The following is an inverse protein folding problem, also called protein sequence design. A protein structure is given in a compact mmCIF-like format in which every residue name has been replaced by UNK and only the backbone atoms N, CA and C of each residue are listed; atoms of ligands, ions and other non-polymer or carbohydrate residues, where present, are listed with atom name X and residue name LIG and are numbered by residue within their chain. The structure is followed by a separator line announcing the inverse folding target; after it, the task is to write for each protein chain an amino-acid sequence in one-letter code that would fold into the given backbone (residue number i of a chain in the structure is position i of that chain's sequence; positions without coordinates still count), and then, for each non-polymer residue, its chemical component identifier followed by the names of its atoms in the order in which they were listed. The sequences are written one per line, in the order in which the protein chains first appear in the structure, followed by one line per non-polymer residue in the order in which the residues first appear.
data_IF_869308594721
#
_entry.id   IF_869308594721
#
_cell.length_a   1.000
_cell.length_b   1.000
_cell.length_c   1.000
_cell.angle_alpha   90.00
_cell.angle_beta   90.00
_cell.angle_gamma   90.00
#
_symmetry.space_group_name_H-M   'P 1'
#
loop_
_entity.id
_entity.type
_entity.pdbx_description
1 polymer ?
2 non-polymer ?
3 non-polymer ?
4 water ?
#
# COMPACT_ATOMS: atom_id res chain seq x y z
N UNK A 39 -39.86 9.02 0.02
CA UNK A 39 -38.41 9.00 0.03
C UNK A 39 -37.85 10.37 0.44
N UNK A 40 -38.05 10.73 1.70
CA UNK A 40 -37.47 11.95 2.24
C UNK A 40 -35.94 11.88 2.16
N UNK A 41 -35.26 12.91 1.66
CA UNK A 41 -33.81 12.83 1.52
C UNK A 41 -33.08 12.63 2.84
N UNK A 42 -33.62 13.15 3.93
CA UNK A 42 -33.05 12.88 5.24
C UNK A 42 -33.40 11.47 5.72
N UNK A 43 -34.59 10.98 5.38
CA UNK A 43 -34.93 9.59 5.68
C UNK A 43 -34.16 8.63 4.77
N UNK A 44 -33.85 9.05 3.55
CA UNK A 44 -33.01 8.23 2.68
C UNK A 44 -31.62 8.07 3.27
N UNK A 45 -31.01 9.18 3.69
CA UNK A 45 -29.67 9.13 4.28
C UNK A 45 -29.66 8.25 5.54
N UNK A 46 -30.70 8.37 6.37
CA UNK A 46 -30.79 7.54 7.57
C UNK A 46 -30.86 6.06 7.20
N UNK A 47 -31.66 5.72 6.19
CA UNK A 47 -31.77 4.33 5.77
C UNK A 47 -30.46 3.83 5.17
N UNK A 48 -29.82 4.64 4.32
CA UNK A 48 -28.56 4.22 3.70
C UNK A 48 -27.48 4.09 4.77
N UNK A 49 -27.33 5.12 5.61
CA UNK A 49 -26.33 5.07 6.67
C UNK A 49 -26.61 3.94 7.65
N UNK A 50 -27.88 3.68 7.94
CA UNK A 50 -28.23 2.58 8.82
C UNK A 50 -27.95 1.21 8.22
N UNK A 51 -27.85 1.12 6.89
CA UNK A 51 -27.49 -0.12 6.23
C UNK A 51 -25.99 -0.28 6.11
N UNK A 52 -25.29 0.77 5.66
CA UNK A 52 -23.83 0.73 5.58
C UNK A 52 -23.18 0.52 6.94
N UNK A 53 -23.90 0.84 8.02
CA UNK A 53 -23.35 0.67 9.36
C UNK A 53 -23.18 -0.80 9.75
N UNK A 54 -23.78 -1.73 9.01
CA UNK A 54 -23.66 -3.14 9.31
C UNK A 54 -22.62 -3.85 8.46
N UNK A 55 -22.18 -3.26 7.35
CA UNK A 55 -21.22 -3.92 6.48
C UNK A 55 -19.89 -4.08 7.20
N UNK A 56 -19.41 -5.31 7.26
CA UNK A 56 -18.15 -5.64 7.92
C UNK A 56 -17.14 -6.08 6.87
N UNK A 57 -15.87 -5.70 7.09
CA UNK A 57 -14.81 -5.97 6.13
C UNK A 57 -13.49 -5.87 6.86
N UNK A 58 -12.47 -6.65 6.46
CA UNK A 58 -11.17 -6.55 7.14
C UNK A 58 -10.55 -5.16 7.10
N UNK A 59 -10.93 -4.33 6.13
CA UNK A 59 -10.42 -2.97 6.06
C UNK A 59 -11.18 -1.99 6.94
N UNK A 60 -12.23 -2.44 7.63
CA UNK A 60 -13.09 -1.58 8.43
C UNK A 60 -12.93 -1.95 9.90
N UNK A 61 -12.00 -1.27 10.58
CA UNK A 61 -11.90 -1.39 12.03
C UNK A 61 -13.22 -1.00 12.69
N UNK A 62 -13.83 0.08 12.22
CA UNK A 62 -15.18 0.46 12.59
C UNK A 62 -15.98 0.66 11.31
N UNK A 63 -17.30 0.65 11.44
CA UNK A 63 -18.15 0.64 10.26
C UNK A 63 -18.05 1.96 9.49
N UNK A 64 -18.68 1.99 8.31
CA UNK A 64 -18.47 3.09 7.38
C UNK A 64 -18.95 4.42 7.92
N UNK A 65 -19.94 4.42 8.81
CA UNK A 65 -20.44 5.68 9.37
C UNK A 65 -19.37 6.39 10.20
N UNK A 66 -18.38 5.65 10.70
CA UNK A 66 -17.25 6.27 11.38
C UNK A 66 -16.50 7.22 10.45
N UNK A 67 -16.40 6.86 9.18
CA UNK A 67 -15.54 7.55 8.22
C UNK A 67 -16.19 8.78 7.59
N UNK A 68 -17.41 9.15 8.02
CA UNK A 68 -18.19 10.23 7.41
C UNK A 68 -18.28 10.12 5.89
N UNK A 69 -18.11 8.89 5.37
CA UNK A 69 -17.94 8.70 3.93
C UNK A 69 -19.21 8.93 3.14
N UNK A 70 -20.38 8.75 3.76
CA UNK A 70 -21.64 8.92 3.04
C UNK A 70 -21.79 10.35 2.57
N UNK A 71 -21.35 10.62 1.33
CA UNK A 71 -21.29 11.99 0.83
C UNK A 71 -22.63 12.45 0.28
N UNK A 72 -23.35 11.58 -0.43
CA UNK A 72 -24.58 12.00 -1.09
C UNK A 72 -25.53 10.82 -1.21
N UNK A 73 -26.81 11.07 -0.97
CA UNK A 73 -27.88 10.09 -1.19
C UNK A 73 -29.02 10.81 -1.89
N UNK A 74 -29.37 10.37 -3.09
CA UNK A 74 -30.35 11.05 -3.93
C UNK A 74 -31.39 10.05 -4.43
N UNK A 75 -32.36 10.56 -5.19
CA UNK A 75 -33.46 9.75 -5.71
C UNK A 75 -33.86 10.35 -7.06
N UNK A 76 -33.24 9.84 -8.12
CA UNK A 76 -33.45 10.34 -9.48
C UNK A 76 -33.93 9.22 -10.38
N UNK A 77 -35.07 9.44 -11.05
CA UNK A 77 -35.62 8.48 -12.00
C UNK A 77 -35.80 7.11 -11.35
N UNK A 78 -36.30 7.13 -10.11
CA UNK A 78 -36.68 5.93 -9.37
C UNK A 78 -35.47 5.06 -9.06
N UNK A 79 -34.27 5.54 -9.36
CA UNK A 79 -33.03 4.85 -9.02
C UNK A 79 -32.35 5.58 -7.88
N UNK A 80 -31.90 4.82 -6.88
CA UNK A 80 -31.28 5.36 -5.68
C UNK A 80 -29.79 5.58 -5.92
N UNK A 81 -29.34 6.83 -5.80
CA UNK A 81 -27.95 7.18 -5.99
C UNK A 81 -27.25 7.27 -4.64
N UNK A 82 -26.08 6.66 -4.54
CA UNK A 82 -25.26 6.67 -3.33
C UNK A 82 -23.83 6.99 -3.73
N UNK A 83 -23.31 8.12 -3.28
CA UNK A 83 -21.94 8.51 -3.53
C UNK A 83 -21.14 8.43 -2.24
N UNK A 84 -20.04 7.68 -2.28
CA UNK A 84 -19.21 7.43 -1.11
C UNK A 84 -17.82 7.99 -1.37
N UNK A 85 -17.28 8.72 -0.40
CA UNK A 85 -15.95 9.32 -0.50
C UNK A 85 -15.13 8.78 0.66
N UNK A 86 -14.14 7.94 0.35
CA UNK A 86 -13.36 7.27 1.38
C UNK A 86 -12.03 7.99 1.62
N UNK A 87 -11.57 8.06 2.87
CA UNK A 87 -10.29 8.71 3.16
C UNK A 87 -9.08 7.86 2.83
N UNK A 88 -9.27 6.60 2.44
CA UNK A 88 -8.21 5.75 1.93
C UNK A 88 -8.76 4.97 0.73
N UNK A 89 -7.86 4.33 0.00
CA UNK A 89 -8.28 3.58 -1.19
C UNK A 89 -9.21 2.46 -0.77
N UNK A 90 -10.22 2.20 -1.60
CA UNK A 90 -11.25 1.23 -1.22
C UNK A 90 -11.97 0.66 -2.45
N UNK A 91 -11.34 0.67 -3.62
CA UNK A 91 -12.03 0.29 -4.85
C UNK A 91 -12.48 -1.16 -4.82
N UNK A 92 -11.58 -2.07 -4.45
CA UNK A 92 -11.93 -3.49 -4.43
C UNK A 92 -12.92 -3.78 -3.32
N UNK A 93 -12.72 -3.19 -2.14
CA UNK A 93 -13.66 -3.40 -1.03
C UNK A 93 -15.01 -2.79 -1.34
N UNK A 94 -15.03 -1.70 -2.12
CA UNK A 94 -16.30 -1.08 -2.50
C UNK A 94 -17.17 -2.04 -3.31
N UNK A 95 -16.54 -2.94 -4.07
CA UNK A 95 -17.31 -3.93 -4.82
C UNK A 95 -18.01 -4.90 -3.90
N UNK A 96 -17.35 -5.31 -2.81
CA UNK A 96 -17.98 -6.21 -1.84
C UNK A 96 -19.17 -5.53 -1.17
N UNK A 97 -19.05 -4.24 -0.87
CA UNK A 97 -20.17 -3.51 -0.27
C UNK A 97 -21.38 -3.50 -1.19
N UNK A 98 -21.16 -3.38 -2.50
CA UNK A 98 -22.28 -3.31 -3.43
C UNK A 98 -23.02 -4.65 -3.50
N UNK A 99 -22.28 -5.75 -3.57
CA UNK A 99 -22.94 -7.04 -3.75
C UNK A 99 -23.64 -7.52 -2.49
N UNK A 100 -23.19 -7.06 -1.31
CA UNK A 100 -23.77 -7.54 -0.07
C UNK A 100 -24.93 -6.68 0.41
N UNK A 101 -24.92 -5.38 0.13
CA UNK A 101 -25.88 -4.46 0.72
C UNK A 101 -26.97 -4.02 -0.24
N UNK A 102 -26.77 -4.15 -1.55
CA UNK A 102 -27.79 -3.72 -2.50
C UNK A 102 -29.07 -4.54 -2.36
N UNK A 103 -28.96 -5.79 -1.94
CA UNK A 103 -30.14 -6.62 -1.76
C UNK A 103 -31.09 -6.00 -0.73
N UNK A 104 -30.58 -5.64 0.43
CA UNK A 104 -31.42 -5.02 1.45
C UNK A 104 -31.65 -3.53 1.17
N UNK A 105 -30.68 -2.86 0.54
CA UNK A 105 -30.86 -1.44 0.24
C UNK A 105 -32.02 -1.23 -0.73
N UNK A 106 -32.13 -2.08 -1.76
CA UNK A 106 -33.31 -2.05 -2.61
C UNK A 106 -34.56 -2.49 -1.88
N UNK A 107 -34.41 -3.28 -0.81
CA UNK A 107 -35.54 -3.85 -0.10
C UNK A 107 -36.22 -2.82 0.80
N UNK A 108 -35.45 -1.97 1.47
CA UNK A 108 -36.04 -0.95 2.33
C UNK A 108 -36.40 0.32 1.55
N UNK A 109 -35.70 0.58 0.45
CA UNK A 109 -36.04 1.69 -0.42
C UNK A 109 -36.95 1.20 -1.54
N UNK A 110 -37.37 2.12 -2.40
CA UNK A 110 -38.16 1.74 -3.55
C UNK A 110 -37.46 2.11 -4.84
N UNK A 111 -36.45 1.34 -5.23
CA UNK A 111 -35.62 1.68 -6.37
C UNK A 111 -35.56 0.51 -7.35
N UNK A 112 -35.62 0.83 -8.64
CA UNK A 112 -35.40 -0.19 -9.66
C UNK A 112 -33.97 -0.71 -9.61
N UNK A 113 -33.02 0.12 -9.22
CA UNK A 113 -31.63 -0.27 -9.06
C UNK A 113 -30.94 0.77 -8.19
N UNK A 114 -29.66 0.52 -7.91
CA UNK A 114 -28.84 1.43 -7.12
C UNK A 114 -27.66 1.87 -7.98
N UNK A 115 -27.44 3.19 -8.05
CA UNK A 115 -26.32 3.76 -8.78
C UNK A 115 -25.25 4.16 -7.76
N UNK A 116 -24.29 3.26 -7.56
CA UNK A 116 -23.18 3.54 -6.65
C UNK A 116 -22.18 4.48 -7.31
N UNK A 117 -21.35 5.09 -6.48
CA UNK A 117 -20.26 5.95 -6.96
C UNK A 117 -19.23 6.07 -5.86
N UNK A 118 -17.98 5.72 -6.17
CA UNK A 118 -16.89 5.76 -5.21
C UNK A 118 -15.91 6.88 -5.57
N UNK A 119 -15.61 7.72 -4.60
CA UNK A 119 -14.60 8.77 -4.72
C UNK A 119 -13.51 8.53 -3.69
N UNK A 120 -12.45 9.31 -3.78
CA UNK A 120 -11.34 9.21 -2.83
C UNK A 120 -10.80 10.61 -2.54
N UNK A 121 -10.85 11.00 -1.28
CA UNK A 121 -10.09 12.15 -0.77
C UNK A 121 -9.14 11.58 0.28
N UNK A 122 -7.94 11.19 -0.16
CA UNK A 122 -6.99 10.53 0.72
C UNK A 122 -6.56 11.51 1.80
N UNK A 123 -6.66 11.08 3.06
CA UNK A 123 -6.38 11.94 4.20
C UNK A 123 -4.89 11.89 4.54
N UNK A 124 -4.33 13.05 4.85
CA UNK A 124 -2.96 13.15 5.33
C UNK A 124 -2.94 12.91 6.83
N UNK A 125 -2.21 11.89 7.27
CA UNK A 125 -2.16 11.54 8.68
C UNK A 125 -0.99 12.21 9.37
N UNK A 126 -1.24 12.70 10.58
CA UNK A 126 -0.21 13.40 11.33
C UNK A 126 0.89 12.43 11.77
N UNK A 127 2.13 12.89 11.70
CA UNK A 127 3.30 12.09 12.04
C UNK A 127 3.87 12.52 13.38
N UNK A 128 4.68 11.65 13.97
CA UNK A 128 5.25 11.93 15.28
C UNK A 128 6.23 13.10 15.19
N UNK A 129 6.30 13.88 16.27
CA UNK A 129 7.15 15.05 16.41
C UNK A 129 6.89 16.12 15.34
N UNK A 130 5.81 15.98 14.57
CA UNK A 130 5.45 16.90 13.50
C UNK A 130 6.62 17.11 12.52
N UNK A 131 7.39 16.05 12.31
CA UNK A 131 8.51 16.09 11.37
C UNK A 131 8.01 16.54 10.00
N UNK A 132 8.50 17.68 9.47
CA UNK A 132 7.93 18.24 8.24
C UNK A 132 7.87 17.25 7.09
N UNK A 133 6.65 16.97 6.64
CA UNK A 133 6.46 16.02 5.55
C UNK A 133 7.01 16.52 4.24
N UNK A 134 7.10 15.58 3.29
CA UNK A 134 7.66 15.89 1.99
C UNK A 134 6.67 16.70 1.16
N UNK A 135 7.19 17.61 0.36
CA UNK A 135 6.35 18.48 -0.46
C UNK A 135 5.60 17.65 -1.49
N UNK A 136 4.27 17.79 -1.52
CA UNK A 136 3.45 17.06 -2.45
C UNK A 136 3.26 15.60 -2.13
N UNK A 137 3.60 15.17 -0.91
CA UNK A 137 3.47 13.78 -0.49
C UNK A 137 2.64 13.75 0.79
N UNK A 138 1.40 13.27 0.68
CA UNK A 138 0.55 13.16 1.86
C UNK A 138 1.10 12.15 2.85
N UNK A 139 1.25 10.90 2.41
CA UNK A 139 1.66 9.80 3.26
C UNK A 139 2.85 9.08 2.65
N UNK A 140 3.62 8.44 3.52
CA UNK A 140 4.79 7.66 3.11
C UNK A 140 4.67 6.27 3.74
N UNK A 141 4.48 5.26 2.90
CA UNK A 141 4.42 3.87 3.34
C UNK A 141 5.78 3.25 3.08
N UNK A 142 6.52 2.98 4.15
CA UNK A 142 7.83 2.37 4.01
C UNK A 142 7.71 0.86 3.89
N UNK A 143 8.57 0.26 3.07
CA UNK A 143 8.62 -1.18 2.88
C UNK A 143 10.04 -1.63 3.18
N UNK A 144 10.22 -2.44 4.23
CA UNK A 144 11.54 -2.90 4.65
C UNK A 144 11.48 -4.39 4.92
N UNK A 145 12.66 -4.98 5.03
CA UNK A 145 12.79 -6.41 5.30
C UNK A 145 14.17 -6.66 5.89
N UNK A 146 14.48 -7.93 6.11
CA UNK A 146 15.80 -8.32 6.56
C UNK A 146 16.53 -9.13 5.52
N UNK A 147 17.64 -8.60 5.02
CA UNK A 147 18.41 -9.21 3.94
C UNK A 147 17.55 -9.37 2.68
N UNK A 148 18.08 -10.06 1.67
CA UNK A 148 17.40 -10.24 0.42
C UNK A 148 16.78 -11.63 0.28
N UNK A 149 16.15 -11.84 -0.87
CA UNK A 149 15.47 -13.09 -1.14
C UNK A 149 14.07 -13.19 -0.59
N UNK A 150 13.54 -12.12 -0.02
CA UNK A 150 12.19 -12.12 0.55
C UNK A 150 11.18 -11.45 -0.36
N UNK A 151 11.61 -10.90 -1.49
CA UNK A 151 10.70 -10.21 -2.37
C UNK A 151 10.22 -8.87 -1.84
N UNK A 152 11.08 -8.16 -1.10
CA UNK A 152 10.72 -6.83 -0.60
C UNK A 152 10.45 -5.87 -1.75
N UNK A 153 11.35 -5.83 -2.73
CA UNK A 153 11.19 -4.91 -3.85
C UNK A 153 10.04 -5.31 -4.76
N UNK A 154 9.79 -6.62 -4.90
CA UNK A 154 8.63 -7.06 -5.67
C UNK A 154 7.34 -6.59 -5.03
N UNK A 155 7.29 -6.62 -3.70
CA UNK A 155 6.12 -6.13 -2.99
C UNK A 155 5.96 -4.62 -3.13
N UNK A 156 7.08 -3.89 -3.22
CA UNK A 156 7.02 -2.43 -3.26
C UNK A 156 6.39 -1.92 -4.55
N UNK A 157 6.83 -2.46 -5.70
CA UNK A 157 6.30 -1.98 -6.97
C UNK A 157 4.83 -2.33 -7.11
N UNK A 158 4.44 -3.52 -6.69
CA UNK A 158 3.07 -3.94 -6.85
C UNK A 158 2.14 -3.28 -5.83
N UNK A 159 2.63 -3.02 -4.61
CA UNK A 159 1.84 -2.21 -3.68
C UNK A 159 1.58 -0.83 -4.24
N UNK A 160 2.61 -0.20 -4.83
CA UNK A 160 2.43 1.13 -5.40
C UNK A 160 1.47 1.11 -6.57
N UNK A 161 1.58 0.10 -7.44
CA UNK A 161 0.67 0.01 -8.58
C UNK A 161 -0.74 -0.36 -8.14
N UNK A 162 -0.87 -1.23 -7.13
CA UNK A 162 -2.18 -1.58 -6.62
C UNK A 162 -2.84 -0.40 -5.93
N UNK A 163 -2.06 0.37 -5.15
CA UNK A 163 -2.60 1.56 -4.52
C UNK A 163 -3.11 2.55 -5.56
N UNK A 164 -2.39 2.71 -6.67
CA UNK A 164 -2.87 3.56 -7.74
C UNK A 164 -4.08 2.95 -8.43
N UNK A 165 -4.05 1.63 -8.65
CA UNK A 165 -5.20 0.95 -9.24
C UNK A 165 -6.42 1.05 -8.34
N UNK A 166 -6.21 1.08 -7.02
CA UNK A 166 -7.31 1.24 -6.08
C UNK A 166 -7.82 2.67 -5.99
N UNK A 167 -7.19 3.61 -6.69
CA UNK A 167 -7.76 4.94 -6.84
C UNK A 167 -7.02 6.08 -6.17
N UNK A 168 -5.70 6.03 -6.13
CA UNK A 168 -4.90 7.08 -5.51
C UNK A 168 -3.78 7.51 -6.45
N UNK A 169 -3.24 8.70 -6.18
CA UNK A 169 -2.02 9.18 -6.83
C UNK A 169 -0.84 8.64 -6.04
N UNK A 170 -0.05 7.77 -6.66
CA UNK A 170 0.99 7.02 -5.98
C UNK A 170 2.32 7.25 -6.69
N UNK A 171 3.39 7.31 -5.92
CA UNK A 171 4.74 7.29 -6.45
C UNK A 171 5.55 6.21 -5.76
N UNK A 172 6.84 6.13 -6.06
CA UNK A 172 7.71 5.15 -5.40
C UNK A 172 9.16 5.60 -5.48
N UNK A 173 9.83 5.65 -4.34
CA UNK A 173 11.24 6.01 -4.25
C UNK A 173 12.04 4.77 -3.90
N UNK A 174 12.93 4.36 -4.80
CA UNK A 174 13.81 3.22 -4.58
C UNK A 174 14.99 3.68 -3.74
N UNK A 175 14.99 3.33 -2.46
CA UNK A 175 16.04 3.70 -1.53
C UNK A 175 16.99 2.54 -1.21
N UNK A 176 16.76 1.37 -1.78
CA UNK A 176 17.61 0.21 -1.52
C UNK A 176 19.00 0.45 -2.10
N UNK A 177 19.90 1.01 -1.28
CA UNK A 177 21.25 1.33 -1.75
C UNK A 177 21.98 0.05 -2.18
N UNK A 178 21.80 -1.03 -1.42
CA UNK A 178 22.52 -2.26 -1.70
C UNK A 178 22.08 -2.88 -3.01
N UNK A 179 20.78 -2.84 -3.31
CA UNK A 179 20.26 -3.40 -4.53
C UNK A 179 19.15 -2.57 -5.13
N UNK A 180 19.51 -1.48 -5.82
CA UNK A 180 18.49 -0.65 -6.48
C UNK A 180 17.80 -1.39 -7.62
N UNK A 181 16.69 -2.06 -7.32
CA UNK A 181 16.04 -2.94 -8.29
C UNK A 181 14.68 -2.44 -8.76
N UNK A 182 14.22 -1.28 -8.31
CA UNK A 182 12.92 -0.77 -8.73
C UNK A 182 12.97 -0.26 -10.17
N UNK A 183 13.95 0.56 -10.57
CA UNK A 183 13.96 1.01 -11.98
C UNK A 183 14.07 -0.14 -12.97
N UNK A 184 14.74 -1.23 -12.61
CA UNK A 184 14.79 -2.39 -13.50
C UNK A 184 13.44 -3.08 -13.57
N UNK A 185 12.76 -3.24 -12.43
CA UNK A 185 11.44 -3.88 -12.40
C UNK A 185 10.41 -3.08 -13.19
N UNK A 186 10.64 -1.79 -13.41
CA UNK A 186 9.72 -0.95 -14.17
C UNK A 186 10.18 -0.68 -15.59
N UNK A 187 11.40 -1.10 -15.96
CA UNK A 187 11.94 -0.79 -17.26
C UNK A 187 12.55 0.59 -17.38
N UNK A 188 12.41 1.44 -16.37
CA UNK A 188 12.98 2.78 -16.41
C UNK A 188 14.44 2.75 -15.98
N UNK A 189 15.11 1.62 -16.22
CA UNK A 189 16.50 1.46 -15.81
C UNK A 189 17.44 2.31 -16.66
N UNK A 190 17.18 2.38 -17.97
CA UNK A 190 18.02 3.13 -18.88
C UNK A 190 17.65 4.60 -18.97
N UNK A 191 16.62 5.03 -18.26
CA UNK A 191 16.19 6.42 -18.25
C UNK A 191 16.86 7.16 -17.10
N UNK A 192 16.85 8.49 -17.19
CA UNK A 192 17.40 9.35 -16.16
C UNK A 192 16.48 10.54 -15.96
N UNK A 193 16.32 11.00 -14.71
CA UNK A 193 15.43 12.13 -14.45
C UNK A 193 15.98 13.42 -15.02
N UNK A 194 15.06 14.33 -15.35
CA UNK A 194 15.41 15.67 -15.79
C UNK A 194 15.31 16.66 -14.63
N UNK A 195 16.02 17.77 -14.76
CA UNK A 195 16.10 18.78 -13.71
C UNK A 195 15.38 20.05 -14.15
N UNK A 196 14.10 20.20 -13.81
CA UNK A 196 13.36 21.41 -14.19
C UNK A 196 13.89 22.65 -13.49
N UNK A 197 14.03 22.57 -12.17
CA UNK A 197 14.53 23.66 -11.35
C UNK A 197 16.05 23.67 -11.26
N UNK A 198 16.74 22.87 -12.07
CA UNK A 198 18.17 22.74 -11.94
C UNK A 198 18.56 21.96 -10.71
N UNK A 199 18.13 22.42 -9.54
CA UNK A 199 18.39 21.70 -8.30
C UNK A 199 17.41 20.54 -8.13
N UNK A 200 16.13 20.79 -8.34
CA UNK A 200 15.10 19.78 -8.16
C UNK A 200 15.08 18.82 -9.36
N UNK A 201 14.53 17.64 -9.13
CA UNK A 201 14.46 16.60 -10.15
C UNK A 201 13.01 16.31 -10.51
N UNK A 202 12.76 16.15 -11.80
CA UNK A 202 11.44 15.73 -12.28
C UNK A 202 11.35 14.21 -12.22
N UNK A 203 10.37 13.64 -11.53
CA UNK A 203 10.31 12.18 -11.40
C UNK A 203 9.93 11.50 -12.70
N UNK A 204 10.46 10.30 -12.89
CA UNK A 204 10.17 9.51 -14.09
C UNK A 204 8.79 8.88 -13.92
N UNK A 205 7.87 9.24 -14.81
CA UNK A 205 6.49 8.75 -14.74
C UNK A 205 6.41 7.38 -15.41
N UNK A 206 6.79 6.36 -14.64
CA UNK A 206 6.80 4.98 -15.13
C UNK A 206 5.51 4.30 -14.73
N UNK A 207 4.77 3.79 -15.72
CA UNK A 207 3.51 3.09 -15.50
C UNK A 207 2.53 3.94 -14.69
N UNK A 208 2.58 5.25 -14.88
CA UNK A 208 1.72 6.16 -14.14
C UNK A 208 2.19 6.51 -12.75
N UNK A 209 3.31 5.94 -12.29
CA UNK A 209 3.85 6.24 -10.96
C UNK A 209 4.96 7.26 -11.08
N UNK A 210 5.00 8.18 -10.10
CA UNK A 210 6.12 9.12 -9.98
C UNK A 210 7.27 8.38 -9.32
N UNK A 211 8.32 8.10 -10.10
CA UNK A 211 9.39 7.22 -9.65
C UNK A 211 10.72 7.96 -9.59
N UNK A 212 11.57 7.50 -8.68
CA UNK A 212 12.96 7.93 -8.60
C UNK A 212 13.72 6.85 -7.84
N UNK A 213 15.03 6.77 -8.11
CA UNK A 213 15.82 5.68 -7.56
C UNK A 213 17.22 6.16 -7.21
N UNK A 214 17.79 5.56 -6.17
CA UNK A 214 19.20 5.79 -5.85
C UNK A 214 20.11 5.15 -6.88
N UNK A 215 19.60 4.16 -7.63
CA UNK A 215 20.37 3.54 -8.69
C UNK A 215 20.72 4.48 -9.83
N UNK A 216 19.94 5.56 -10.00
CA UNK A 216 20.26 6.57 -11.00
C UNK A 216 21.49 7.38 -10.65
N UNK A 217 22.17 7.07 -9.55
CA UNK A 217 23.34 7.79 -9.11
C UNK A 217 24.56 6.89 -8.91
N UNK A 218 24.40 5.58 -9.08
CA UNK A 218 25.49 4.64 -8.89
C UNK A 218 25.80 3.90 -10.19
N UNK A 226 29.71 3.11 -1.20
CA UNK A 226 28.53 3.93 -0.95
C UNK A 226 27.78 3.45 0.31
N UNK A 227 28.49 3.45 1.43
CA UNK A 227 27.92 3.02 2.71
C UNK A 227 28.31 4.02 3.79
N UNK A 228 27.58 3.97 4.90
CA UNK A 228 27.80 4.87 6.01
C UNK A 228 26.86 6.04 5.98
N UNK A 229 27.12 7.06 6.80
CA UNK A 229 26.25 8.25 6.81
C UNK A 229 26.23 8.99 5.49
N UNK A 230 27.24 8.81 4.63
CA UNK A 230 27.23 9.47 3.32
C UNK A 230 26.09 8.96 2.45
N UNK A 231 25.81 7.65 2.51
CA UNK A 231 24.73 7.10 1.71
C UNK A 231 23.37 7.61 2.17
N UNK A 232 23.22 7.82 3.48
CA UNK A 232 21.95 8.33 3.99
C UNK A 232 21.70 9.76 3.54
N UNK A 233 22.75 10.56 3.36
CA UNK A 233 22.57 11.95 2.96
C UNK A 233 22.07 12.05 1.53
N UNK A 234 22.75 11.40 0.59
CA UNK A 234 22.32 11.44 -0.80
C UNK A 234 20.94 10.84 -0.97
N UNK A 235 20.63 9.79 -0.22
CA UNK A 235 19.29 9.20 -0.26
C UNK A 235 18.26 10.17 0.29
N UNK A 236 18.59 10.88 1.36
CA UNK A 236 17.66 11.82 1.96
C UNK A 236 17.29 12.94 0.99
N UNK A 237 18.30 13.64 0.47
CA UNK A 237 18.04 14.81 -0.37
C UNK A 237 17.33 14.44 -1.66
N UNK A 238 17.48 13.19 -2.12
CA UNK A 238 16.72 12.74 -3.28
C UNK A 238 15.23 12.77 -2.99
N UNK A 239 14.84 12.55 -1.74
CA UNK A 239 13.42 12.63 -1.38
C UNK A 239 12.93 14.08 -1.37
N UNK A 240 13.78 15.01 -0.92
CA UNK A 240 13.40 16.42 -0.90
C UNK A 240 13.47 17.03 -2.30
N UNK A 241 14.52 16.74 -3.05
CA UNK A 241 14.74 17.39 -4.34
C UNK A 241 13.85 16.84 -5.45
N UNK A 242 13.16 15.73 -5.23
CA UNK A 242 12.28 15.19 -6.26
C UNK A 242 10.92 15.89 -6.19
N UNK A 243 10.48 16.43 -7.33
CA UNK A 243 9.22 17.16 -7.42
C UNK A 243 8.08 16.15 -7.55
N UNK A 244 7.72 15.56 -6.41
CA UNK A 244 6.58 14.66 -6.38
C UNK A 244 5.30 15.45 -6.64
N UNK A 245 4.37 14.92 -7.43
CA UNK A 245 3.13 15.65 -7.72
C UNK A 245 2.19 15.72 -6.52
N UNK A 246 0.99 15.18 -6.67
CA UNK A 246 0.06 15.12 -5.56
C UNK A 246 0.00 13.70 -5.00
N UNK A 247 1.15 13.17 -4.62
CA UNK A 247 1.24 11.78 -4.16
C UNK A 247 0.48 11.64 -2.84
N UNK A 248 -0.73 11.07 -2.93
CA UNK A 248 -1.45 10.66 -1.73
C UNK A 248 -0.63 9.62 -0.96
N UNK A 249 0.02 8.72 -1.66
CA UNK A 249 0.92 7.73 -1.07
C UNK A 249 2.25 7.75 -1.80
N UNK A 250 3.31 7.46 -1.06
CA UNK A 250 4.65 7.35 -1.63
C UNK A 250 5.31 6.13 -1.01
N UNK A 251 5.33 5.02 -1.77
CA UNK A 251 5.98 3.81 -1.30
C UNK A 251 7.49 4.02 -1.30
N UNK A 252 8.13 3.71 -0.19
CA UNK A 252 9.58 3.87 -0.03
C UNK A 252 10.19 2.48 0.11
N UNK A 253 10.81 2.01 -0.97
CA UNK A 253 11.53 0.73 -0.93
C UNK A 253 12.86 0.97 -0.22
N UNK A 254 12.94 0.51 1.03
CA UNK A 254 14.08 0.78 1.89
C UNK A 254 15.18 -0.26 1.69
N UNK A 255 16.40 0.03 2.11
CA UNK A 255 17.45 -0.98 2.14
C UNK A 255 17.15 -2.04 3.17
N UNK A 256 17.38 -3.31 2.87
CA UNK A 256 17.08 -4.36 3.84
C UNK A 256 18.04 -4.33 5.02
N UNK A 257 17.56 -4.83 6.15
CA UNK A 257 18.35 -4.88 7.37
C UNK A 257 17.91 -3.83 8.36
N UNK A 258 18.56 -3.87 9.53
CA UNK A 258 18.27 -2.97 10.63
C UNK A 258 19.54 -2.30 11.16
N UNK A 259 20.49 -2.02 10.28
CA UNK A 259 21.71 -1.38 10.69
C UNK A 259 21.51 0.09 11.01
N UNK A 260 22.63 0.77 11.25
CA UNK A 260 22.59 2.19 11.58
C UNK A 260 22.11 3.03 10.41
N UNK A 261 22.41 2.61 9.18
CA UNK A 261 22.01 3.39 8.02
C UNK A 261 20.52 3.24 7.75
N UNK A 262 19.96 2.04 7.97
CA UNK A 262 18.52 1.87 7.87
C UNK A 262 17.79 2.62 8.97
N UNK A 263 18.33 2.58 10.19
CA UNK A 263 17.69 3.28 11.30
C UNK A 263 17.76 4.79 11.11
N UNK A 264 18.86 5.29 10.54
CA UNK A 264 18.96 6.71 10.22
C UNK A 264 17.87 7.13 9.24
N UNK A 265 17.49 6.24 8.33
CA UNK A 265 16.41 6.54 7.39
C UNK A 265 15.06 6.60 8.10
N UNK A 266 14.78 5.62 8.96
CA UNK A 266 13.51 5.61 9.67
C UNK A 266 13.38 6.77 10.64
N UNK A 267 14.49 7.42 10.99
CA UNK A 267 14.44 8.57 11.90
C UNK A 267 14.12 9.86 11.14
N UNK A 268 14.91 10.16 10.10
CA UNK A 268 14.88 11.46 9.45
C UNK A 268 13.88 11.56 8.31
N UNK A 269 13.18 10.48 7.98
CA UNK A 269 12.16 10.49 6.93
C UNK A 269 10.79 10.50 7.60
N UNK A 270 9.90 11.42 7.24
CA UNK A 270 8.56 11.43 7.84
C UNK A 270 7.73 10.23 7.40
N UNK A 271 8.12 9.04 7.86
CA UNK A 271 7.41 7.81 7.51
C UNK A 271 6.07 7.78 8.24
N UNK A 272 4.99 7.66 7.49
CA UNK A 272 3.67 7.55 8.10
C UNK A 272 3.38 6.13 8.58
N UNK A 273 3.90 5.13 7.88
CA UNK A 273 3.72 3.75 8.29
C UNK A 273 4.72 2.85 7.61
N UNK A 274 4.95 1.69 8.22
CA UNK A 274 5.93 0.73 7.74
C UNK A 274 5.26 -0.62 7.49
N UNK A 275 5.69 -1.30 6.44
CA UNK A 275 5.20 -2.63 6.08
C UNK A 275 6.40 -3.56 6.03
N UNK A 276 6.47 -4.50 6.96
CA UNK A 276 7.57 -5.46 7.04
C UNK A 276 7.25 -6.66 6.16
N UNK A 277 8.24 -7.10 5.40
CA UNK A 277 8.10 -8.22 4.46
C UNK A 277 8.98 -9.37 4.93
N UNK A 278 8.43 -10.58 4.88
CA UNK A 278 9.16 -11.77 5.31
C UNK A 278 8.64 -12.98 4.57
N UNK A 279 9.42 -14.06 4.63
CA UNK A 279 9.03 -15.37 4.16
C UNK A 279 8.79 -16.30 5.35
N UNK A 280 8.02 -17.38 5.18
CA UNK A 280 7.76 -18.27 6.32
C UNK A 280 9.01 -18.95 6.87
N UNK A 281 10.16 -18.73 6.25
CA UNK A 281 11.41 -19.22 6.81
C UNK A 281 11.67 -18.60 8.17
N UNK A 282 12.40 -19.33 9.02
CA UNK A 282 12.70 -18.83 10.35
C UNK A 282 13.70 -17.67 10.31
N UNK A 283 14.66 -17.73 9.38
CA UNK A 283 15.69 -16.69 9.31
C UNK A 283 15.07 -15.36 8.90
N UNK A 284 14.04 -15.38 8.05
CA UNK A 284 13.41 -14.14 7.63
C UNK A 284 12.49 -13.58 8.71
N UNK A 285 11.78 -14.46 9.44
CA UNK A 285 10.90 -14.01 10.50
C UNK A 285 11.69 -13.34 11.63
N UNK A 286 12.88 -13.85 11.92
CA UNK A 286 13.73 -13.22 12.93
C UNK A 286 14.09 -11.81 12.51
N UNK A 287 14.41 -11.63 11.22
CA UNK A 287 14.72 -10.29 10.71
C UNK A 287 13.49 -9.39 10.73
N UNK A 288 12.30 -9.96 10.46
CA UNK A 288 11.07 -9.19 10.58
C UNK A 288 10.84 -8.76 12.02
N UNK A 289 11.12 -9.65 12.97
CA UNK A 289 11.03 -9.29 14.38
C UNK A 289 11.93 -8.09 14.70
N UNK A 290 13.11 -8.03 14.05
CA UNK A 290 14.01 -6.91 14.29
C UNK A 290 13.50 -5.62 13.66
N UNK A 291 12.97 -5.71 12.44
CA UNK A 291 12.50 -4.51 11.77
C UNK A 291 11.34 -3.86 12.50
N UNK A 292 10.38 -4.66 12.94
CA UNK A 292 9.26 -4.14 13.73
C UNK A 292 9.79 -3.41 14.96
N UNK A 293 10.75 -4.02 15.65
CA UNK A 293 11.34 -3.38 16.83
C UNK A 293 12.04 -2.08 16.43
N UNK A 294 12.70 -2.08 15.27
CA UNK A 294 13.42 -0.88 14.84
C UNK A 294 12.47 0.27 14.59
N UNK A 295 11.37 0.02 13.88
CA UNK A 295 10.42 1.09 13.60
C UNK A 295 9.70 1.56 14.85
N UNK A 296 9.40 0.63 15.77
CA UNK A 296 8.72 1.02 17.01
C UNK A 296 9.60 1.95 17.85
N UNK A 297 10.90 1.64 17.95
CA UNK A 297 11.80 2.48 18.74
C UNK A 297 12.08 3.83 18.09
N UNK A 298 11.52 4.09 16.91
CA UNK A 298 11.54 5.41 16.29
C UNK A 298 10.13 5.99 16.19
N UNK A 299 9.17 5.38 16.87
CA UNK A 299 7.78 5.86 16.91
C UNK A 299 7.13 5.91 15.53
N UNK A 300 7.65 5.13 14.58
CA UNK A 300 7.02 4.99 13.27
C UNK A 300 6.01 3.86 13.35
N UNK A 301 4.75 4.09 12.97
CA UNK A 301 3.73 3.05 13.09
C UNK A 301 4.04 1.88 12.16
N UNK A 302 3.99 0.67 12.72
CA UNK A 302 4.15 -0.56 11.95
C UNK A 302 2.77 -0.98 11.47
N UNK A 303 2.54 -0.89 10.16
CA UNK A 303 1.22 -1.24 9.63
C UNK A 303 0.95 -2.73 9.75
N UNK A 304 1.95 -3.57 9.47
CA UNK A 304 1.76 -5.00 9.59
C UNK A 304 2.85 -5.75 8.83
N UNK A 305 2.55 -7.02 8.55
CA UNK A 305 3.50 -7.94 7.95
C UNK A 305 2.88 -8.53 6.69
N UNK A 306 3.71 -8.73 5.66
CA UNK A 306 3.32 -9.40 4.42
C UNK A 306 4.16 -10.65 4.27
N UNK A 307 3.51 -11.80 4.18
CA UNK A 307 4.19 -13.09 4.12
C UNK A 307 4.33 -13.50 2.66
N UNK A 308 5.48 -13.19 2.07
CA UNK A 308 5.78 -13.62 0.72
C UNK A 308 6.27 -15.06 0.72
N UNK A 309 6.04 -15.76 -0.39
CA UNK A 309 6.44 -17.15 -0.56
C UNK A 309 5.85 -18.04 0.53
N UNK A 310 4.60 -17.77 0.89
CA UNK A 310 3.92 -18.58 1.90
C UNK A 310 3.82 -20.04 1.45
N UNK A 311 3.37 -20.24 0.22
CA UNK A 311 3.29 -21.57 -0.38
C UNK A 311 3.79 -21.47 -1.81
N UNK A 312 4.20 -22.62 -2.35
CA UNK A 312 4.61 -22.73 -3.75
C UNK A 312 3.53 -23.47 -4.52
N UNK A 313 3.20 -22.94 -5.70
CA UNK A 313 2.13 -23.47 -6.54
C UNK A 313 2.79 -24.18 -7.72
N UNK A 314 2.67 -25.51 -7.74
CA UNK A 314 3.18 -26.29 -8.86
C UNK A 314 2.46 -25.89 -10.14
N UNK A 315 3.24 -25.49 -11.16
CA UNK A 315 2.64 -25.04 -12.41
C UNK A 315 1.90 -26.14 -13.14
N UNK A 316 2.21 -27.41 -12.87
CA UNK A 316 1.49 -28.53 -13.45
C UNK A 316 0.42 -29.07 -12.52
N UNK A 317 0.80 -29.45 -11.30
CA UNK A 317 -0.15 -30.06 -10.36
C UNK A 317 -1.17 -29.06 -9.86
N UNK A 318 -0.88 -27.77 -9.97
CA UNK A 318 -1.64 -26.79 -9.23
C UNK A 318 -1.62 -26.95 -7.73
N UNK A 319 -0.71 -27.76 -7.20
CA UNK A 319 -0.72 -28.12 -5.78
C UNK A 319 0.06 -27.07 -4.98
N UNK A 320 -0.47 -26.70 -3.82
CA UNK A 320 0.13 -25.69 -2.95
C UNK A 320 0.95 -26.38 -1.86
N UNK A 321 2.23 -26.08 -1.83
CA UNK A 321 3.18 -26.75 -0.94
C UNK A 321 3.89 -25.74 -0.06
N UNK A 322 3.64 -25.72 1.25
CA UNK A 322 4.32 -24.75 2.12
C UNK A 322 5.78 -25.11 2.34
N UNK A 323 6.60 -24.88 1.30
CA UNK A 323 7.99 -25.34 1.30
C UNK A 323 8.81 -24.70 2.41
N UNK A 324 8.35 -23.56 2.95
CA UNK A 324 9.13 -22.83 3.95
C UNK A 324 8.41 -22.74 5.29
N UNK A 325 7.38 -23.55 5.52
CA UNK A 325 6.64 -23.53 6.76
C UNK A 325 5.29 -22.86 6.60
N UNK A 326 4.61 -22.67 7.73
CA UNK A 326 3.30 -22.03 7.74
C UNK A 326 3.06 -21.41 9.11
N UNK A 327 2.27 -20.34 9.12
CA UNK A 327 1.85 -19.71 10.35
C UNK A 327 2.91 -18.95 11.11
N UNK A 328 4.16 -18.95 10.64
CA UNK A 328 5.18 -18.20 11.34
C UNK A 328 4.95 -16.70 11.31
N UNK A 329 4.46 -16.19 10.18
CA UNK A 329 4.16 -14.76 10.07
C UNK A 329 2.95 -14.39 10.92
N UNK A 330 1.95 -15.28 10.98
CA UNK A 330 0.79 -15.01 11.82
C UNK A 330 1.18 -14.95 13.29
N UNK A 331 2.12 -15.80 13.70
CA UNK A 331 2.57 -15.80 15.09
C UNK A 331 3.25 -14.47 15.45
N UNK A 332 4.08 -13.95 14.55
CA UNK A 332 4.78 -12.70 14.82
C UNK A 332 3.82 -11.52 14.81
N UNK A 333 2.72 -11.62 14.05
CA UNK A 333 1.79 -10.49 13.94
C UNK A 333 1.17 -10.15 15.29
N UNK A 334 0.59 -11.14 15.97
CA UNK A 334 -0.06 -10.89 17.25
C UNK A 334 0.96 -10.74 18.38
N UNK A 335 2.11 -11.40 18.28
CA UNK A 335 3.14 -11.26 19.29
C UNK A 335 3.61 -9.81 19.41
N UNK A 336 3.48 -9.02 18.34
CA UNK A 336 3.85 -7.61 18.37
C UNK A 336 2.65 -6.71 18.11
N UNK A 337 1.44 -7.24 18.33
CA UNK A 337 0.20 -6.44 18.31
C UNK A 337 0.04 -5.67 17.00
N UNK A 338 0.15 -6.40 15.89
CA UNK A 338 -0.01 -5.80 14.58
C UNK A 338 -0.72 -6.80 13.66
N UNK A 339 -1.13 -6.32 12.50
CA UNK A 339 -1.91 -7.12 11.56
C UNK A 339 -1.00 -7.90 10.62
N UNK A 340 -1.55 -8.98 10.07
CA UNK A 340 -0.94 -9.70 8.97
C UNK A 340 -1.63 -9.21 7.69
N UNK A 341 -1.00 -8.25 7.02
CA UNK A 341 -1.67 -7.51 5.95
C UNK A 341 -2.01 -8.39 4.75
N UNK A 342 -1.31 -9.50 4.56
CA UNK A 342 -1.63 -10.40 3.46
C UNK A 342 -0.52 -11.38 3.19
N UNK A 343 -0.88 -12.41 2.44
CA UNK A 343 0.06 -13.44 2.00
C UNK A 343 0.17 -13.41 0.48
N UNK A 344 1.27 -13.94 -0.04
CA UNK A 344 1.53 -13.97 -1.46
C UNK A 344 2.24 -15.27 -1.81
N UNK A 345 1.71 -16.06 -2.75
CA UNK A 345 2.34 -17.33 -3.07
C UNK A 345 3.62 -17.14 -3.87
N UNK A 346 4.33 -18.24 -4.04
CA UNK A 346 5.53 -18.30 -4.87
C UNK A 346 5.16 -19.04 -6.16
N UNK A 347 5.19 -18.31 -7.27
CA UNK A 347 4.80 -18.87 -8.56
C UNK A 347 5.77 -18.41 -9.64
N UNK A 348 5.97 -19.26 -10.64
CA UNK A 348 6.95 -18.97 -11.68
C UNK A 348 6.56 -17.73 -12.49
N UNK A 349 5.25 -17.49 -12.65
CA UNK A 349 4.82 -16.34 -13.41
C UNK A 349 5.15 -15.02 -12.70
N UNK A 350 5.22 -15.04 -11.37
CA UNK A 350 5.59 -13.84 -10.64
C UNK A 350 7.07 -13.53 -10.81
N UNK A 351 7.92 -14.57 -10.82
CA UNK A 351 9.34 -14.35 -11.06
C UNK A 351 9.59 -13.88 -12.48
N UNK A 352 8.81 -14.40 -13.44
CA UNK A 352 8.97 -14.00 -14.84
C UNK A 352 8.58 -12.54 -15.03
N UNK A 353 7.53 -12.09 -14.34
CA UNK A 353 7.16 -10.67 -14.42
C UNK A 353 8.25 -9.77 -13.86
N UNK A 354 9.07 -10.30 -12.95
CA UNK A 354 10.15 -9.53 -12.35
C UNK A 354 11.35 -9.37 -13.27
N UNK A 355 11.41 -10.12 -14.37
CA UNK A 355 12.49 -9.97 -15.34
C UNK A 355 12.08 -9.20 -16.58
N UNK A 356 10.79 -9.18 -16.92
CA UNK A 356 10.32 -8.54 -18.14
C UNK A 356 10.11 -7.03 -17.98
N UNK A 357 10.35 -6.48 -16.79
CA UNK A 357 10.27 -5.04 -16.61
C UNK A 357 8.89 -4.46 -16.56
N UNK A 358 7.85 -5.27 -16.41
CA UNK A 358 6.49 -4.80 -16.23
C UNK A 358 5.87 -5.59 -15.08
N UNK A 359 5.65 -4.96 -13.93
CA UNK A 359 5.19 -5.71 -12.75
C UNK A 359 3.84 -6.36 -12.98
N UNK A 360 3.54 -7.33 -12.10
CA UNK A 360 2.38 -8.20 -12.31
C UNK A 360 1.07 -7.42 -12.32
N UNK A 361 0.96 -6.39 -11.45
CA UNK A 361 -0.26 -5.61 -11.39
C UNK A 361 -0.60 -4.99 -12.74
N UNK A 362 0.41 -4.65 -13.53
CA UNK A 362 0.17 -4.11 -14.86
C UNK A 362 0.17 -5.21 -15.91
N UNK A 363 1.10 -6.15 -15.82
CA UNK A 363 1.22 -7.20 -16.85
C UNK A 363 -0.02 -8.07 -16.88
N UNK A 364 -0.47 -8.54 -15.71
CA UNK A 364 -1.64 -9.41 -15.59
C UNK A 364 -2.67 -8.70 -14.71
N UNK A 365 -3.39 -7.71 -15.25
CA UNK A 365 -4.33 -6.96 -14.42
C UNK A 365 -5.54 -7.76 -13.97
N UNK A 366 -5.81 -8.91 -14.60
CA UNK A 366 -7.00 -9.70 -14.29
C UNK A 366 -6.65 -11.02 -13.61
N UNK A 367 -5.43 -11.17 -13.12
CA UNK A 367 -5.00 -12.42 -12.50
C UNK A 367 -5.34 -12.43 -11.01
N UNK A 368 -5.36 -13.64 -10.45
CA UNK A 368 -5.54 -13.79 -9.00
C UNK A 368 -4.48 -13.02 -8.24
N UNK A 369 -3.26 -12.99 -8.76
CA UNK A 369 -2.16 -12.34 -8.05
C UNK A 369 -2.36 -10.83 -8.00
N UNK A 370 -2.83 -10.23 -9.08
CA UNK A 370 -3.18 -8.81 -9.04
C UNK A 370 -4.34 -8.56 -8.08
N UNK A 371 -5.34 -9.44 -8.10
CA UNK A 371 -6.45 -9.31 -7.15
C UNK A 371 -5.97 -9.40 -5.72
N UNK A 372 -4.91 -10.18 -5.46
CA UNK A 372 -4.34 -10.22 -4.11
C UNK A 372 -3.61 -8.92 -3.80
N UNK A 373 -2.86 -8.40 -4.77
CA UNK A 373 -2.15 -7.14 -4.55
C UNK A 373 -3.13 -5.99 -4.33
N UNK A 374 -4.26 -6.02 -5.02
CA UNK A 374 -5.28 -4.99 -4.82
C UNK A 374 -5.88 -5.07 -3.43
N UNK A 375 -6.10 -6.28 -2.93
CA UNK A 375 -6.59 -6.45 -1.55
C UNK A 375 -5.56 -5.92 -0.56
N UNK A 376 -4.27 -6.20 -0.79
CA UNK A 376 -3.23 -5.71 0.08
C UNK A 376 -3.24 -4.20 0.17
N UNK A 377 -3.43 -3.52 -0.97
CA UNK A 377 -3.49 -2.06 -0.97
C UNK A 377 -4.63 -1.56 -0.08
N UNK A 378 -5.82 -2.14 -0.24
CA UNK A 378 -6.94 -1.77 0.62
C UNK A 378 -6.63 -2.06 2.08
N UNK A 379 -6.00 -3.20 2.35
CA UNK A 379 -5.66 -3.56 3.73
C UNK A 379 -4.60 -2.63 4.30
N UNK A 380 -3.62 -2.25 3.48
CA UNK A 380 -2.53 -1.38 3.96
C UNK A 380 -3.04 0.03 4.19
N UNK A 381 -3.69 0.61 3.18
CA UNK A 381 -4.12 2.00 3.27
C UNK A 381 -5.15 2.19 4.39
N UNK A 382 -5.97 1.17 4.65
CA UNK A 382 -6.88 1.26 5.79
C UNK A 382 -6.13 1.24 7.11
N UNK A 383 -5.11 0.36 7.22
CA UNK A 383 -4.33 0.30 8.44
C UNK A 383 -3.54 1.59 8.66
N UNK A 384 -3.09 2.24 7.59
CA UNK A 384 -2.43 3.53 7.72
C UNK A 384 -3.39 4.59 8.27
N UNK A 385 -4.69 4.43 8.01
CA UNK A 385 -5.67 5.40 8.49
C UNK A 385 -6.10 5.11 9.92
N UNK A 386 -6.52 3.86 10.19
CA UNK A 386 -7.08 3.52 11.49
C UNK A 386 -6.09 3.69 12.64
N UNK A 387 -4.79 3.84 12.35
CA UNK A 387 -3.80 3.95 13.42
C UNK A 387 -3.61 5.38 13.89
N UNK A 388 -3.76 6.37 13.03
CA UNK A 388 -3.46 7.73 13.39
C UNK A 388 -4.63 8.69 13.34
N UNK A 389 -4.33 9.99 13.27
CA UNK A 389 -5.35 11.04 13.26
C UNK A 389 -5.16 11.89 12.01
N UNK A 390 -6.27 12.35 11.45
CA UNK A 390 -6.27 13.15 10.23
C UNK A 390 -5.84 14.57 10.54
N UNK A 391 -5.13 15.19 9.60
CA UNK A 391 -4.70 16.58 9.74
C UNK A 391 -5.76 17.52 9.17
#
# INVERSE_FOLDING_TARGET
MKYLLPTAAAGLLLLAAQPAMAMDIGINSDPMNEQSQAKSPEALRAMVAGTLANFQHPTLKHNLTTLKALHHVAWMDDTLHVELVMPFVWHSAFEELKEQCSAELLRITGAKAIDWKLSHNIATLKRVKNQPGINGVKNIIAVSSGKGGVGKSSTAVNLALALAAEGAKVGILDADIYGPSIPTMLGAENQRPTSPDGTHMAPIMSHGLATNSIGYLVTDDNAMVWRGPMASKALMQMLQETLWPDLDYLVLDMPPGTGDIQLTLAQNIPVTGAVVVTTPQDIALIDAKKGIVMFEKVEVPVLGIVENMSVHICSNCGHHEPIFGTGGAEKLAEKYHTQLLGQMPLHISLREDLDKGTPTVISRPESEFTAIYRQLADRVAAQLYWQGEVIPGEISFRAVLEHHHHHH
#
